data_IF_525805110907
#
_entry.id   IF_525805110907
#
_cell.length_a   1.000
_cell.length_b   1.000
_cell.length_c   1.000
_cell.angle_alpha   90.00
_cell.angle_beta   90.00
_cell.angle_gamma   90.00
#
_symmetry.space_group_name_H-M   'P 1'
#
loop_
_entity.id
_entity.type
_entity.pdbx_description
1 polymer ?
#
# COMPACT_ATOMS: atom_id res chain seq x y z
N UNK A 1 -29.75 -9.28 -16.51
CA UNK A 1 -30.69 -8.26 -16.72
C UNK A 1 -30.58 -7.84 -14.77
N UNK A 2 -29.93 -6.38 -14.88
CA UNK A 2 -30.35 -6.19 -13.40
C UNK A 2 -31.28 -5.35 -12.70
N UNK A 3 -32.19 -5.18 -11.73
CA UNK A 3 -33.73 -4.96 -11.47
C UNK A 3 -33.52 -4.03 -11.30
N UNK A 4 -32.27 -2.93 -10.87
CA UNK A 4 -32.19 -1.40 -10.55
C UNK A 4 -32.26 -0.93 -11.84
N UNK A 5 -32.15 -1.13 -13.31
CA UNK A 5 -32.48 0.07 -14.18
C UNK A 5 -33.60 0.10 -14.54
N UNK A 6 -35.15 -0.84 -14.16
CA UNK A 6 -35.69 -0.93 -14.65
C UNK A 6 -36.71 0.29 -13.41
N UNK A 7 -36.29 -0.12 -12.49
CA UNK A 7 -37.01 1.04 -11.43
C UNK A 7 -36.60 2.97 -11.15
N UNK A 8 -35.68 2.86 -12.01
CA UNK A 8 -34.84 4.57 -11.97
C UNK A 8 -36.11 4.57 -13.61
N UNK A 9 -35.68 3.88 -14.90
CA UNK A 9 -36.29 4.24 -15.79
C UNK A 9 -38.11 4.69 -15.27
N UNK A 10 -38.60 3.91 -14.68
CA UNK A 10 -39.89 4.09 -14.00
C UNK A 10 -40.44 5.53 -12.83
N UNK A 11 -39.33 5.64 -12.66
CA UNK A 11 -38.97 7.06 -12.04
C UNK A 11 -38.30 8.34 -12.65
N UNK A 12 -38.15 8.25 -13.98
CA UNK A 12 -38.18 9.39 -14.27
C UNK A 12 -36.70 9.77 -14.63
N UNK A 13 -35.92 9.18 -13.68
CA UNK A 13 -34.59 9.53 -13.38
C UNK A 13 -33.67 8.80 -14.47
N UNK A 14 -32.80 9.83 -15.11
CA UNK A 14 -31.99 9.57 -16.06
C UNK A 14 -30.79 8.61 -15.05
N UNK A 15 -30.70 7.27 -15.71
CA UNK A 15 -29.80 6.81 -15.32
C UNK A 15 -27.84 7.61 -15.29
N UNK A 16 -27.23 7.21 -13.86
CA UNK A 16 -26.35 8.04 -13.84
C UNK A 16 -24.94 7.70 -15.30
N UNK A 17 -24.65 8.57 -15.61
CA UNK A 17 -23.87 8.04 -16.82
C UNK A 17 -22.29 7.36 -16.34
N UNK A 18 -22.47 6.53 -17.17
CA UNK A 18 -21.45 5.20 -17.00
C UNK A 18 -19.59 5.95 -16.82
N UNK A 19 -19.74 6.26 -15.76
CA UNK A 19 -18.01 6.47 -15.17
C UNK A 19 -17.47 5.75 -16.07
N UNK A 20 -16.97 6.83 -16.77
CA UNK A 20 -15.98 5.99 -17.78
C UNK A 20 -14.87 5.43 -17.41
N UNK A 21 -14.45 3.79 -17.89
CA UNK A 21 -13.50 3.13 -17.34
C UNK A 21 -12.30 3.38 -16.96
N UNK A 22 -11.84 4.87 -17.46
CA UNK A 22 -10.58 5.01 -17.49
C UNK A 22 -10.77 6.06 -15.40
N UNK A 23 -11.67 6.61 -15.27
CA UNK A 23 -12.01 7.49 -14.14
C UNK A 23 -12.33 6.58 -12.58
N UNK A 24 -12.80 5.18 -12.87
CA UNK A 24 -13.04 3.92 -11.90
C UNK A 24 -11.24 3.50 -11.65
N UNK A 25 -10.75 3.55 -12.87
CA UNK A 25 -9.59 3.10 -12.19
C UNK A 25 -8.47 3.79 -11.63
N UNK A 26 -9.14 5.71 -11.99
CA UNK A 26 -7.81 6.82 -11.46
C UNK A 26 -8.25 6.51 -9.77
N UNK A 27 -10.07 6.27 -10.24
CA UNK A 27 -10.04 5.91 -8.22
C UNK A 27 -9.87 5.22 -7.31
N UNK A 28 -10.00 3.84 -7.99
CA UNK A 28 -9.16 2.59 -7.41
C UNK A 28 -8.15 2.68 -6.93
N UNK A 29 -7.30 3.13 -7.82
CA UNK A 29 -5.64 3.53 -7.47
C UNK A 29 -5.43 4.33 -6.49
N UNK A 30 -5.73 5.52 -6.41
CA UNK A 30 -5.96 6.54 -4.98
C UNK A 30 -6.27 6.02 -4.45
N UNK A 31 -7.36 5.81 -4.46
CA UNK A 31 -7.72 4.68 -3.07
C UNK A 31 -6.46 3.50 -2.46
N UNK A 32 -5.94 3.10 -3.08
CA UNK A 32 -4.86 2.33 -2.53
C UNK A 32 -3.49 3.36 -2.05
N UNK A 33 -3.71 4.60 -2.72
CA UNK A 33 -2.70 5.92 -2.21
C UNK A 33 -2.84 6.18 -0.99
N UNK A 34 -4.33 5.87 -0.77
CA UNK A 34 -5.03 6.52 0.50
C UNK A 34 -4.48 5.78 1.79
N UNK A 35 -5.12 4.56 1.12
CA UNK A 35 -4.42 3.04 2.20
C UNK A 35 -3.39 3.42 2.58
N UNK A 36 -1.86 3.17 1.74
CA UNK A 36 -0.82 3.32 2.32
C UNK A 36 -0.70 4.52 2.75
N UNK A 37 -0.96 6.07 3.32
CA UNK A 37 -0.42 7.24 3.49
C UNK A 37 -1.42 6.71 5.24
N UNK A 38 -2.36 6.35 4.51
CA UNK A 38 -3.41 6.40 6.19
C UNK A 38 -2.79 4.76 7.09
N UNK A 39 -2.08 3.77 6.51
CA UNK A 39 -1.35 2.59 7.40
C UNK A 39 0.23 3.45 8.11
N UNK A 40 0.67 4.58 7.21
CA UNK A 40 1.38 5.14 7.45
C UNK A 40 1.46 5.83 8.51
N UNK A 41 0.24 6.72 8.84
CA UNK A 41 0.03 7.71 9.49
C UNK A 41 -0.08 6.95 11.06
N UNK A 42 -0.97 5.92 10.90
CA UNK A 42 -1.03 4.97 11.87
C UNK A 42 0.07 4.52 12.55
N UNK A 43 1.05 4.09 11.69
CA UNK A 43 2.19 3.68 12.18
C UNK A 43 3.09 4.59 12.49
N UNK A 44 3.42 5.98 12.34
CA UNK A 44 3.95 7.09 13.13
C UNK A 44 2.94 6.93 14.65
N UNK A 45 1.50 7.06 14.39
CA UNK A 45 1.03 7.68 15.47
C UNK A 45 1.29 5.77 16.44
N UNK A 46 1.58 4.83 16.34
CA UNK A 46 1.39 3.90 17.20
C UNK A 46 3.27 3.56 17.77
N UNK A 47 4.54 4.05 16.39
CA UNK A 47 5.67 3.84 17.31
C UNK A 47 5.32 4.61 18.61
N UNK A 48 4.85 5.98 18.37
CA UNK A 48 5.11 7.41 19.51
C UNK A 48 3.87 6.88 20.46
N UNK A 49 2.93 5.91 20.44
CA UNK A 49 2.15 5.35 21.46
C UNK A 49 3.08 4.27 22.37
N UNK A 50 3.72 3.48 21.51
CA UNK A 50 4.62 2.12 21.95
C UNK A 50 5.45 2.61 23.18
N UNK A 51 6.21 4.42 23.35
CA UNK A 51 7.07 4.76 24.18
C UNK A 51 6.36 5.03 25.70
N UNK A 52 5.29 5.11 25.27
CA UNK A 52 4.14 5.62 26.55
C UNK A 52 3.60 4.26 27.18
N UNK A 53 3.79 3.36 26.53
CA UNK A 53 3.55 2.12 27.45
C UNK A 53 4.39 1.13 27.18
N UNK A 54 5.70 1.85 27.54
CA UNK A 54 6.30 0.59 28.02
C UNK A 54 6.51 0.40 29.52
N UNK A 55 6.97 -0.67 29.55
CA UNK A 55 6.33 -1.63 31.04
C UNK A 55 5.14 -1.85 31.56
N UNK A 56 3.68 -1.46 30.26
CA UNK A 56 2.37 -2.37 30.38
C UNK A 56 2.65 -3.48 28.95
N UNK A 57 3.13 -4.44 29.63
CA UNK A 57 3.23 -5.87 28.53
C UNK A 57 2.29 -5.97 27.95
N UNK A 58 0.70 -5.56 28.73
CA UNK A 58 -0.30 -6.09 27.49
C UNK A 58 -0.65 -4.74 26.92
N UNK A 59 -0.72 -3.35 26.94
CA UNK A 59 -0.58 -2.39 26.21
C UNK A 59 0.67 -2.49 25.17
N UNK A 60 1.84 -2.71 25.60
CA UNK A 60 2.79 -3.35 24.53
C UNK A 60 2.34 -3.94 23.37
N UNK A 61 2.10 -5.42 23.53
CA UNK A 61 1.89 -6.24 23.12
C UNK A 61 0.38 -5.95 21.75
N UNK A 62 -0.31 -4.92 22.44
CA UNK A 62 -1.65 -4.71 21.53
C UNK A 62 -0.95 -3.46 21.09
N UNK A 63 0.06 -2.54 20.87
CA UNK A 63 0.39 -1.46 20.34
C UNK A 63 1.18 -1.94 19.02
N UNK A 64 1.94 -3.50 19.30
CA UNK A 64 3.05 -4.04 18.70
C UNK A 64 1.96 -4.70 17.49
N UNK A 65 1.16 -5.21 17.87
CA UNK A 65 -0.05 -5.82 17.15
C UNK A 65 -0.67 -5.21 16.12
N UNK A 66 -0.95 -4.16 16.71
CA UNK A 66 -1.64 -2.88 15.83
C UNK A 66 -0.69 -2.34 14.80
N UNK A 67 0.42 -2.01 15.17
CA UNK A 67 1.13 -1.66 14.43
C UNK A 67 2.16 -2.58 13.15
N UNK A 68 1.90 -3.51 13.72
CA UNK A 68 1.86 -5.18 12.66
C UNK A 68 1.45 -4.92 11.12
N UNK A 69 -0.19 -5.22 12.10
CA UNK A 69 -1.13 -4.99 10.76
C UNK A 69 -1.20 -3.81 10.33
N UNK A 70 -0.82 -2.70 10.49
CA UNK A 70 -0.87 -1.15 9.35
C UNK A 70 0.55 -1.43 8.41
N UNK A 71 1.44 -2.24 9.01
CA UNK A 71 2.64 -2.42 8.25
C UNK A 71 2.09 -3.54 6.76
N UNK A 72 1.76 -4.76 7.57
CA UNK A 72 1.47 -5.42 6.31
C UNK A 72 0.37 -4.70 5.28
N UNK A 73 -0.80 -4.06 5.87
CA UNK A 73 -1.78 -3.31 4.81
C UNK A 73 -1.26 -2.29 4.34
N UNK A 74 -0.07 -1.23 4.51
CA UNK A 74 0.82 -0.77 3.67
C UNK A 74 1.45 -1.22 2.60
N UNK A 75 2.51 -2.45 3.29
CA UNK A 75 3.11 -3.05 2.25
C UNK A 75 2.40 -3.58 1.27
N UNK A 76 1.37 -4.58 1.02
CA UNK A 76 0.25 -4.87 0.45
C UNK A 76 -0.27 -3.57 -0.42
N UNK A 77 -0.52 -2.61 -0.04
CA UNK A 77 -1.37 -1.28 -0.90
C UNK A 77 0.09 -0.75 -2.25
N UNK A 78 1.37 -1.24 -1.48
CA UNK A 78 2.40 -0.77 -2.14
C UNK A 78 2.51 -1.91 -3.56
N UNK A 79 2.74 -3.32 -3.17
CA UNK A 79 2.75 -4.13 -4.35
C UNK A 79 1.41 -3.43 -5.18
N UNK A 80 0.01 -3.31 -4.43
CA UNK A 80 -1.43 -3.44 -5.37
C UNK A 80 -0.82 -2.38 -6.55
N UNK A 81 -0.65 -1.27 -6.36
CA UNK A 81 0.38 0.05 -6.78
C UNK A 81 1.15 -0.19 -7.95
N UNK A 82 1.85 -0.95 -7.92
CA UNK A 82 3.16 -1.37 -8.69
C UNK A 82 2.66 -2.34 -9.79
N UNK A 83 1.62 -3.62 -9.08
CA UNK A 83 1.16 -4.14 -10.03
C UNK A 83 0.07 -3.65 -11.08
N UNK A 84 -1.02 -2.40 -10.81
CA UNK A 84 -1.78 -1.78 -11.16
C UNK A 84 -0.40 -1.08 -12.71
N UNK A 85 0.43 -0.28 -11.97
CA UNK A 85 1.48 0.72 -13.01
C UNK A 85 1.86 -0.69 -14.39
N UNK A 86 2.38 -2.27 -13.55
CA UNK A 86 2.72 -2.89 -15.01
C UNK A 86 1.96 -3.58 -15.36
N UNK A 87 1.10 -3.66 -15.20
CA UNK A 87 -0.54 -4.37 -16.27
C UNK A 87 -0.48 -3.18 -16.78
N UNK A 88 -0.99 -1.74 -16.71
CA UNK A 88 -1.14 -0.16 -17.76
C UNK A 88 0.15 -0.55 -18.46
N UNK A 89 1.06 -0.28 -18.21
CA UNK A 89 2.32 -0.31 -19.33
C UNK A 89 2.56 -1.57 -20.23
N UNK A 90 2.56 -2.87 -19.62
CA UNK A 90 2.59 -3.88 -20.46
C UNK A 90 1.43 -4.60 -21.32
N UNK A 91 0.59 -3.83 -21.09
CA UNK A 91 -0.63 -4.72 -21.61
C UNK A 91 -1.50 -5.24 -21.07
N UNK A 92 -0.96 -6.40 -20.06
CA UNK A 92 -1.17 -7.41 -19.85
C UNK A 92 -2.37 -8.02 -19.24
N UNK A 93 -3.04 -8.87 -19.00
CA UNK A 93 -3.99 -9.42 -18.00
C UNK A 93 -4.00 -9.52 -16.95
N UNK A 94 -4.55 -9.09 -15.63
CA UNK A 94 -4.33 -9.38 -13.82
C UNK A 94 -3.93 -10.28 -13.74
N UNK A 95 -4.74 -11.31 -14.12
CA UNK A 95 -4.72 -13.05 -13.83
C UNK A 95 -3.85 -13.69 -13.51
N UNK A 96 -2.38 -13.22 -14.53
CA UNK A 96 -1.58 -13.96 -15.12
C UNK A 96 -0.41 -14.30 -14.04
N UNK A 97 -0.36 -13.15 -13.11
CA UNK A 97 1.24 -13.42 -12.63
C UNK A 97 1.34 -12.09 -11.45
N UNK A 98 0.95 -12.95 -10.16
CA UNK A 98 1.50 -13.08 -8.75
C UNK A 98 2.69 -13.11 -8.63
N UNK A 99 3.62 -11.64 -8.48
CA UNK A 99 4.87 -12.19 -8.30
C UNK A 99 5.32 -11.70 -6.68
N UNK A 100 6.73 -12.56 -6.49
CA UNK A 100 7.23 -12.31 -5.23
C UNK A 100 7.22 -10.71 -4.46
N UNK A 101 6.91 -10.64 -3.89
CA UNK A 101 7.33 -9.38 -2.72
C UNK A 101 8.57 -8.36 -3.21
N UNK A 102 9.93 -9.55 -3.34
CA UNK A 102 10.99 -9.02 -4.22
C UNK A 102 11.55 -8.43 -5.21
N UNK A 103 10.50 -9.12 -6.22
CA UNK A 103 10.16 -8.89 -7.23
C UNK A 103 9.31 -7.38 -7.49
N UNK A 104 8.40 -7.03 -6.84
CA UNK A 104 8.28 -5.66 -6.40
C UNK A 104 8.72 -4.44 -6.43
N UNK A 105 10.06 -4.49 -4.99
CA UNK A 105 10.90 -3.76 -4.52
C UNK A 105 11.98 -3.57 -5.66
N UNK A 106 12.52 -4.85 -6.63
CA UNK A 106 12.96 -4.44 -7.32
C UNK A 106 12.59 -3.70 -8.84
N UNK A 107 11.44 -4.02 -9.05
CA UNK A 107 10.29 -3.65 -9.70
C UNK A 107 10.55 -1.80 -9.71
N UNK A 108 10.17 -1.63 -8.01
CA UNK A 108 10.46 -0.24 -7.79
C UNK A 108 11.58 0.43 -7.97
N UNK A 109 12.83 -0.24 -7.94
CA UNK A 109 13.84 0.11 -7.87
C UNK A 109 14.39 0.35 -9.04
N UNK A 110 14.62 -0.51 -9.79
CA UNK A 110 14.82 -0.13 -11.38
C UNK A 110 13.82 0.64 -12.34
N UNK A 111 12.55 1.34 -12.03
CA UNK A 111 11.46 1.99 -12.52
C UNK A 111 11.25 2.63 -12.32
N UNK A 112 10.22 2.69 -11.06
CA UNK A 112 9.95 4.27 -10.65
C UNK A 112 10.72 4.71 -9.55
N UNK A 113 11.77 4.31 -8.64
CA UNK A 113 12.56 5.17 -7.85
C UNK A 113 13.35 6.03 -8.94
N UNK A 114 12.97 7.66 -8.46
CA UNK A 114 13.96 8.83 -8.64
C UNK A 114 15.36 8.35 -7.69
N UNK A 115 16.65 9.08 -8.89
CA UNK A 115 17.75 8.72 -9.00
C UNK A 115 18.14 9.36 -7.58
N UNK A 116 16.99 10.87 -7.37
CA UNK A 116 18.04 11.79 -6.33
C UNK A 116 17.16 11.25 -5.23
N UNK A 117 16.19 10.41 -4.91
CA UNK A 117 15.42 10.31 -3.78
C UNK A 117 16.35 10.45 -2.66
N UNK A 118 15.91 11.61 -1.25
CA UNK A 118 16.64 11.07 -0.08
C UNK A 118 16.38 10.55 1.08
N UNK A 119 17.23 10.22 1.52
CA UNK A 119 16.75 9.26 2.67
C UNK A 119 17.37 7.82 2.36
N UNK A 120 16.87 7.29 3.70
CA UNK A 120 17.79 5.77 3.02
C UNK A 120 16.77 5.14 2.75
N UNK A 121 16.05 4.70 1.58
CA UNK A 121 14.81 4.36 0.78
C UNK A 121 15.02 3.28 0.54
N UNK A 122 16.79 2.72 0.07
CA UNK A 122 16.74 0.70 0.04
C UNK A 122 16.84 0.25 1.41
N UNK A 123 17.10 0.89 2.06
CA UNK A 123 17.39 -0.02 3.85
C UNK A 123 15.40 0.06 4.23
N UNK A 124 14.81 1.09 3.99
CA UNK A 124 13.45 1.03 3.86
C UNK A 124 12.41 0.42 3.46
N UNK A 125 12.98 -0.12 2.19
CA UNK A 125 12.48 -1.09 1.41
C UNK A 125 12.66 -2.78 1.88
N UNK A 126 13.74 -2.83 2.04
CA UNK A 126 14.33 -3.83 2.41
C UNK A 126 13.28 -4.67 3.30
N UNK A 127 13.19 -3.25 4.46
CA UNK A 127 11.80 -3.38 5.69
C UNK A 127 10.78 -4.34 5.18
N UNK A 128 10.41 -4.21 3.83
CA UNK A 128 8.97 -4.45 3.58
C UNK A 128 8.96 -6.35 3.75
N UNK A 129 10.28 -7.21 3.40
CA UNK A 129 10.76 -8.32 3.82
C UNK A 129 10.33 -9.17 4.66
N UNK A 130 10.11 -7.98 6.11
CA UNK A 130 9.38 -8.51 7.39
C UNK A 130 7.65 -9.22 7.17
N UNK A 131 7.16 -8.43 5.89
CA UNK A 131 5.65 -8.80 5.76
C UNK A 131 5.86 -10.30 5.65
N UNK A 132 6.76 -10.81 5.26
CA UNK A 132 6.58 -12.46 4.71
C UNK A 132 6.62 -12.94 6.18
N UNK A 133 7.36 -12.81 7.04
CA UNK A 133 7.77 -13.38 7.94
C UNK A 133 6.23 -12.92 9.14
N UNK A 134 6.05 -11.63 8.98
CA UNK A 134 4.64 -11.19 10.00
C UNK A 134 3.57 -12.09 9.76
N UNK A 135 3.24 -12.41 8.00
CA UNK A 135 2.16 -13.56 7.95
C UNK A 135 2.28 -14.67 7.76
N UNK A 136 3.79 -15.62 8.32
CA UNK A 136 3.29 -16.95 7.96
C UNK A 136 4.34 -17.43 9.38
N UNK A 137 5.10 -16.70 10.62
CA UNK A 137 6.02 -17.39 11.67
C UNK A 137 5.71 -16.55 12.90
N UNK A 138 3.85 -17.40 13.57
CA UNK A 138 3.61 -16.82 14.62
C UNK A 138 4.42 -17.19 15.51
N UNK A 139 5.50 -18.08 15.73
CA UNK A 139 6.91 -18.46 16.50
C UNK A 139 7.57 -18.11 16.69
N UNK A 140 7.37 -16.47 15.74
CA UNK A 140 8.82 -15.36 16.16
C UNK A 140 8.30 -13.94 15.90
N UNK A 141 6.56 -14.11 16.59
CA UNK A 141 6.08 -13.10 16.41
C UNK A 141 6.39 -11.59 17.05
N UNK A 142 7.07 -12.21 18.39
CA UNK A 142 7.41 -11.34 18.79
C UNK A 142 9.06 -10.41 18.81
N UNK A 143 9.88 -10.97 17.88
CA UNK A 143 10.97 -10.81 17.37
C UNK A 143 10.45 -10.02 16.07
N UNK A 144 9.71 -10.59 14.96
CA UNK A 144 9.22 -9.80 14.53
C UNK A 144 8.51 -8.41 14.19
N UNK A 145 7.27 -8.60 15.58
CA UNK A 145 7.04 -7.42 15.72
C UNK A 145 7.95 -6.23 16.34
N UNK A 146 9.20 -6.39 16.98
CA UNK A 146 10.04 -5.26 17.68
C UNK A 146 10.95 -4.98 15.84
N UNK A 147 11.36 -5.78 15.13
CA UNK A 147 11.59 -5.88 13.86
C UNK A 147 11.49 -4.54 12.99
N UNK A 148 9.78 -4.78 12.82
CA UNK A 148 9.25 -3.78 12.49
C UNK A 148 8.71 -2.37 13.06
N UNK A 149 8.89 -2.66 14.30
CA UNK A 149 8.79 -1.55 15.20
C UNK A 149 10.10 -0.54 14.93
N UNK A 150 11.52 -1.08 15.08
CA UNK A 150 12.18 -0.71 14.46
C UNK A 150 12.12 -0.06 13.46
N UNK A 151 12.05 -0.75 12.44
CA UNK A 151 11.86 -0.29 10.89
C UNK A 151 11.00 0.86 10.54
N UNK A 152 9.59 0.60 11.22
CA UNK A 152 8.76 1.74 11.63
C UNK A 152 9.09 2.93 11.78
N UNK A 153 10.17 3.29 12.98
CA UNK A 153 10.68 4.27 13.99
C UNK A 153 11.32 4.59 13.23
N UNK A 154 12.32 4.03 12.37
CA UNK A 154 13.27 4.45 11.45
C UNK A 154 13.05 5.21 9.74
N UNK A 155 12.11 4.52 9.48
CA UNK A 155 11.79 5.06 8.09
C UNK A 155 10.81 5.08 7.34
N UNK A 156 9.60 5.92 8.48
CA UNK A 156 7.89 6.07 8.35
C UNK A 156 8.19 7.36 7.49
N UNK A 157 9.08 8.06 6.92
CA UNK A 157 9.32 9.38 5.94
C UNK A 157 9.62 8.67 4.90
N UNK A 158 10.30 7.77 4.44
CA UNK A 158 10.54 6.88 3.50
C UNK A 158 9.65 6.69 2.91
N UNK A 159 9.33 5.80 3.68
CA UNK A 159 7.31 5.23 3.30
C UNK A 159 6.62 6.32 2.92
N UNK A 160 6.50 7.23 3.35
CA UNK A 160 5.84 8.38 2.65
C UNK A 160 6.13 8.91 0.86
N UNK A 161 7.59 8.99 0.93
CA UNK A 161 8.18 9.35 -0.57
C UNK A 161 7.92 8.27 -1.34
N UNK A 162 8.05 7.06 -0.78
CA UNK A 162 8.16 5.65 -1.39
C UNK A 162 6.62 6.02 -2.54
N UNK A 163 5.87 6.40 -1.54
CA UNK A 163 3.90 6.38 -1.73
C UNK A 163 3.59 7.43 -2.90
N UNK A 164 4.69 8.22 -2.27
CA UNK A 164 4.42 9.52 -3.46
C UNK A 164 5.24 9.79 -4.48
N UNK A 165 6.49 8.55 -4.83
CA UNK A 165 6.84 8.27 -6.13
C UNK A 165 6.11 7.06 -7.08
N UNK A 166 5.44 6.50 -6.11
CA UNK A 166 4.82 5.02 -7.08
C UNK A 166 3.24 6.25 -7.59
N UNK A 167 2.76 6.93 -6.55
CA UNK A 167 2.08 7.90 -7.54
C UNK A 167 2.14 8.74 -8.40
N UNK A 168 3.40 9.51 -8.44
CA UNK A 168 3.81 11.07 -9.32
C UNK A 168 4.27 9.94 -10.55
N UNK A 169 4.86 8.53 -10.38
CA UNK A 169 5.19 7.96 -11.94
C UNK A 169 4.21 8.04 -12.45
N UNK A 170 3.23 7.31 -11.35
CA UNK A 170 1.90 6.86 -12.70
C UNK A 170 0.77 7.85 -12.87
N UNK A 171 1.03 8.77 -12.64
CA UNK A 171 0.04 10.19 -13.08
C UNK A 171 0.81 10.72 -14.49
N UNK A 172 2.09 10.89 -14.30
CA UNK A 172 2.88 11.58 -15.06
C UNK A 172 3.13 10.67 -16.31
N UNK A 173 2.92 9.14 -16.14
CA UNK A 173 3.23 8.13 -16.89
C UNK A 173 1.63 7.73 -17.74
N UNK A 174 0.67 8.81 -17.52
CA UNK A 174 -1.24 8.49 -17.59
C UNK A 174 -1.55 7.02 -17.43
N UNK A 175 -0.91 6.33 -16.70
CA UNK A 175 -0.70 5.09 -16.21
C UNK A 175 -2.28 4.75 -15.50
N UNK A 176 -2.45 5.68 -14.82
CA UNK A 176 -3.87 5.49 -13.56
C UNK A 176 -5.55 5.88 -14.89
N UNK A 177 -5.39 6.68 -15.76
CA UNK A 177 -6.92 6.48 -16.53
C UNK A 177 -6.21 4.92 -17.46
N UNK A 178 -5.55 4.49 -18.07
CA UNK A 178 -5.36 3.64 -19.08
C UNK A 178 -6.13 2.20 -18.59
N UNK A 179 -7.21 1.95 -18.81
CA UNK A 179 -7.51 0.42 -19.56
C UNK A 179 -8.37 -0.01 -20.83
#
# INVERSE_FOLDING_TARGET
MTVIGDAMKKAGLEAPEPVESGEKHKLAFTQKVACMKSSIQNIVRLTGKYEKVLGDEQEEMDTLSALRSHFIDMTEAFKDMIDDIRVAKQKMDKSENAESLRFYIRYYTDFICPEDMPGDVEEALETFMLRNEASHRYDLREHVNHAILRGCTNYAQEYLDICKSVYDYAEQGNLILKK
#
